data_IF_634353466810
#
_entry.id   IF_634353466810
#
_cell.length_a   1.000
_cell.length_b   1.000
_cell.length_c   1.000
_cell.angle_alpha   90.00
_cell.angle_beta   90.00
_cell.angle_gamma   90.00
#
_symmetry.space_group_name_H-M   'P 1'
#
loop_
_entity.id
_entity.type
_entity.pdbx_description
1 polymer ?
#
# COMPACT_ATOMS: atom_id res chain seq x y z
N UNK A 1 -3.78 21.87 -7.94
CA UNK A 1 -5.20 21.56 -6.72
C UNK A 1 -6.14 20.78 -7.78
N UNK A 2 -6.38 20.88 -8.47
CA UNK A 2 -7.23 20.14 -9.31
C UNK A 2 -6.58 19.18 -9.85
N UNK A 3 -5.14 19.05 -10.31
CA UNK A 3 -4.81 18.08 -10.67
C UNK A 3 -4.20 17.04 -9.94
N UNK A 4 -4.11 17.24 -8.15
CA UNK A 4 -3.77 16.45 -7.28
C UNK A 4 -4.90 15.43 -6.82
N UNK A 5 -6.32 15.75 -7.36
CA UNK A 5 -7.51 15.40 -7.33
C UNK A 5 -7.62 14.17 -8.73
N UNK A 6 -6.97 14.16 -9.72
CA UNK A 6 -7.08 13.55 -10.83
C UNK A 6 -5.48 12.58 -10.43
N UNK A 7 -4.78 13.07 -9.43
CA UNK A 7 -3.54 12.05 -9.58
C UNK A 7 -3.71 11.18 -8.15
N UNK A 8 -4.77 11.45 -7.58
CA UNK A 8 -4.93 10.43 -5.99
C UNK A 8 -6.46 10.02 -6.46
N UNK A 9 -6.86 9.95 -7.57
CA UNK A 9 -8.16 9.48 -7.88
C UNK A 9 -7.78 7.91 -8.36
N UNK A 10 -8.58 7.02 -7.94
CA UNK A 10 -8.95 5.30 -8.38
C UNK A 10 -9.58 5.10 -9.25
N UNK A 11 -9.58 4.04 -10.06
CA UNK A 11 -10.00 3.92 -11.60
C UNK A 11 -11.54 4.06 -11.40
N UNK A 12 -11.88 4.29 -10.46
CA UNK A 12 -13.52 4.85 -10.81
C UNK A 12 -13.78 6.57 -10.85
N UNK A 13 -12.60 7.06 -10.43
CA UNK A 13 -13.01 8.60 -10.46
C UNK A 13 -13.17 9.28 -9.48
N UNK A 14 -13.38 8.40 -8.91
CA UNK A 14 -13.69 9.00 -7.11
C UNK A 14 -12.20 9.11 -6.79
N UNK A 15 -11.98 9.50 -5.12
CA UNK A 15 -10.57 9.82 -4.67
C UNK A 15 -11.33 8.73 -3.37
N UNK A 16 -9.96 7.82 -2.61
CA UNK A 16 -10.55 7.57 -1.48
C UNK A 16 -10.29 8.69 -0.48
N UNK A 17 -10.64 8.06 0.72
CA UNK A 17 -11.19 8.94 1.78
C UNK A 17 -9.79 8.99 2.13
N UNK A 18 -8.72 10.02 1.92
CA UNK A 18 -7.94 10.34 3.32
C UNK A 18 -7.98 10.90 4.21
N UNK A 19 -8.43 11.81 4.84
CA UNK A 19 -8.68 12.17 5.94
C UNK A 19 -9.94 12.78 6.42
N UNK A 20 -10.11 14.03 7.11
CA UNK A 20 -11.86 14.03 7.04
C UNK A 20 -12.02 14.50 5.61
N UNK A 21 -13.14 13.72 5.63
CA UNK A 21 -13.89 14.26 4.40
C UNK A 21 -15.89 13.82 4.97
N UNK A 22 -16.30 14.82 4.87
CA UNK A 22 -17.69 15.33 5.52
C UNK A 22 -18.56 14.98 4.20
N UNK A 23 -18.47 15.07 3.29
CA UNK A 23 -19.70 15.40 2.29
C UNK A 23 -19.79 13.81 1.28
N UNK A 24 -21.02 13.99 0.44
CA UNK A 24 -21.90 12.69 0.31
C UNK A 24 -21.81 11.66 0.78
N UNK A 25 -22.73 10.75 0.39
CA UNK A 25 -23.30 9.52 0.73
C UNK A 25 -22.16 8.31 0.48
N UNK A 26 -20.72 8.07 -0.06
CA UNK A 26 -20.33 6.95 0.30
C UNK A 26 -19.43 7.29 1.46
N UNK A 27 -18.99 6.37 2.23
CA UNK A 27 -18.23 6.21 3.24
C UNK A 27 -16.80 6.03 3.06
N UNK A 28 -16.50 5.31 1.84
CA UNK A 28 -15.10 5.12 1.89
C UNK A 28 -14.44 6.29 0.20
N UNK A 29 -15.00 6.49 0.15
CA UNK A 29 -15.03 7.25 -1.88
C UNK A 29 -15.34 8.75 -1.49
N UNK A 30 -14.82 9.70 -2.10
CA UNK A 30 -15.22 10.80 -1.87
C UNK A 30 -15.60 11.35 -3.72
N UNK A 31 -16.53 11.83 -4.13
CA UNK A 31 -16.78 12.13 -5.69
C UNK A 31 -15.99 13.93 -5.38
N UNK A 32 -15.40 13.90 -6.51
CA UNK A 32 -14.74 15.12 -7.16
C UNK A 32 -15.10 15.54 -8.50
N UNK A 33 -16.33 14.95 -8.88
CA UNK A 33 -16.99 15.42 -9.84
C UNK A 33 -17.41 16.77 -9.91
N UNK A 34 -17.70 18.00 -9.10
CA UNK A 34 -17.83 18.67 -9.49
C UNK A 34 -17.24 19.53 -9.41
N UNK A 35 -15.96 19.44 -8.46
CA UNK A 35 -14.62 20.39 -8.81
C UNK A 35 -13.54 20.39 -9.64
N UNK A 36 -14.40 18.95 -10.57
CA UNK A 36 -13.41 19.19 -11.70
C UNK A 36 -14.17 19.22 -12.82
N UNK A 37 -15.52 19.41 -12.90
CA UNK A 37 -16.27 20.73 -13.53
C UNK A 37 -15.66 21.79 -13.76
N UNK A 38 -15.49 22.43 -12.52
CA UNK A 38 -15.35 23.71 -12.50
C UNK A 38 -13.78 24.18 -13.13
N UNK A 39 -12.60 23.28 -13.00
CA UNK A 39 -11.52 22.48 -13.16
C UNK A 39 -11.46 22.90 -14.79
N UNK A 40 -12.90 21.94 -15.28
CA UNK A 40 -12.66 21.65 -17.06
C UNK A 40 -12.97 23.12 -17.34
N UNK A 41 -13.63 23.94 -16.82
CA UNK A 41 -14.26 24.84 -17.95
C UNK A 41 -13.56 26.28 -17.31
N UNK A 42 -12.53 26.19 -16.32
CA UNK A 42 -11.85 27.01 -16.15
C UNK A 42 -10.33 27.52 -17.22
N UNK A 43 -9.93 25.95 -17.18
CA UNK A 43 -8.64 25.77 -17.45
C UNK A 43 -8.54 24.94 -18.95
N UNK A 44 -10.10 24.76 -19.41
CA UNK A 44 -10.10 24.34 -20.74
C UNK A 44 -9.54 23.00 -20.65
N UNK A 45 -9.27 21.99 -19.64
CA UNK A 45 -8.32 20.80 -19.49
C UNK A 45 -9.29 19.12 -19.98
N UNK A 46 -8.46 18.46 -20.74
CA UNK A 46 -9.46 17.62 -21.28
C UNK A 46 -9.20 16.63 -19.98
N UNK A 47 -8.33 16.64 -19.19
CA UNK A 47 -8.41 15.42 -18.34
C UNK A 47 -9.16 15.90 -17.20
N UNK A 48 -9.04 16.99 -16.84
CA UNK A 48 -10.33 17.30 -15.70
C UNK A 48 -11.82 16.95 -16.00
N UNK A 49 -12.06 17.28 -17.47
CA UNK A 49 -12.95 16.61 -18.05
C UNK A 49 -13.61 15.49 -18.25
N UNK A 50 -12.76 14.17 -18.26
CA UNK A 50 -12.79 12.95 -18.10
C UNK A 50 -12.94 12.41 -16.84
N UNK A 51 -13.24 13.75 -15.88
CA UNK A 51 -13.76 12.78 -14.42
C UNK A 51 -14.72 14.02 -13.35
N UNK A 52 -15.29 14.99 -14.72
CA UNK A 52 -16.34 15.82 -14.61
C UNK A 52 -17.48 15.31 -14.83
N UNK A 53 -18.56 15.31 -13.85
CA UNK A 53 -19.84 15.37 -14.36
C UNK A 53 -20.46 15.89 -16.05
N UNK A 54 -21.57 15.24 -16.66
CA UNK A 54 -21.53 15.79 -17.91
C UNK A 54 -22.53 16.90 -17.95
N UNK A 55 -23.21 17.74 -16.51
CA UNK A 55 -23.69 18.85 -16.33
C UNK A 55 -22.90 19.65 -15.14
N UNK A 56 -22.99 21.18 -16.06
CA UNK A 56 -22.71 21.88 -14.47
C UNK A 56 -22.72 21.79 -12.92
N UNK A 57 -22.15 21.98 -12.24
CA UNK A 57 -22.54 21.84 -11.09
C UNK A 57 -23.67 22.79 -10.41
N UNK A 58 -24.34 22.32 -10.04
CA UNK A 58 -25.56 23.18 -9.04
C UNK A 58 -24.72 23.97 -8.62
N UNK A 59 -24.00 23.68 -7.17
CA UNK A 59 -23.35 24.50 -6.52
C UNK A 59 -22.64 25.66 -6.88
N UNK A 60 -21.91 25.63 -8.12
CA UNK A 60 -21.41 26.51 -8.69
C UNK A 60 -22.20 27.40 -9.51
N UNK A 61 -23.21 27.08 -10.28
CA UNK A 61 -24.17 27.99 -11.27
C UNK A 61 -24.41 29.16 -11.28
N UNK A 62 -24.20 29.99 -10.55
CA UNK A 62 -24.27 31.44 -10.17
C UNK A 62 -23.37 31.99 -10.26
N UNK A 63 -21.99 31.06 -10.47
CA UNK A 63 -20.56 31.47 -10.49
C UNK A 63 -20.17 31.77 -11.89
N UNK A 64 -21.24 31.06 -12.94
CA UNK A 64 -19.92 30.22 -13.83
C UNK A 64 -21.28 31.58 -15.28
N UNK A 65 -20.59 31.72 -16.25
CA UNK A 65 -20.92 32.56 -17.60
C UNK A 65 -21.54 31.46 -18.67
N UNK A 66 -22.34 31.86 -19.58
CA UNK A 66 -22.78 30.72 -20.08
C UNK A 66 -21.91 30.18 -21.25
N UNK A 67 -20.67 31.04 -21.37
CA UNK A 67 -19.48 30.47 -22.44
C UNK A 67 -18.60 29.30 -21.34
N UNK A 68 -18.42 29.72 -20.47
CA UNK A 68 -17.82 28.70 -19.69
C UNK A 68 -18.69 27.14 -19.49
N UNK A 69 -20.03 27.33 -19.02
CA UNK A 69 -21.12 26.28 -19.40
C UNK A 69 -21.02 25.50 -21.10
N UNK A 70 -20.95 25.96 -21.88
CA UNK A 70 -20.73 25.89 -23.09
C UNK A 70 -19.32 24.82 -23.19
N UNK A 71 -17.97 25.53 -22.86
CA UNK A 71 -16.79 25.30 -23.03
C UNK A 71 -16.92 23.45 -22.65
N UNK A 72 -17.57 23.22 -20.98
CA UNK A 72 -17.84 21.97 -20.47
C UNK A 72 -18.52 20.88 -21.60
N UNK A 73 -19.24 21.50 -22.27
CA UNK A 73 -20.16 20.99 -23.08
C UNK A 73 -19.54 20.32 -24.36
N UNK A 74 -18.53 21.12 -25.07
CA UNK A 74 -17.88 20.64 -26.19
C UNK A 74 -16.65 20.25 -25.71
N UNK A 75 -16.13 20.79 -24.69
CA UNK A 75 -14.97 19.84 -24.36
C UNK A 75 -15.03 18.41 -24.50
N UNK A 76 -13.73 17.53 -25.15
CA UNK A 76 -13.40 16.40 -25.39
C UNK A 76 -13.06 15.65 -24.15
N UNK A 77 -13.26 14.67 -23.18
CA UNK A 77 -12.80 14.08 -22.52
C UNK A 77 -11.54 13.29 -22.90
N UNK A 78 -10.31 13.68 -22.24
CA UNK A 78 -8.91 12.70 -22.35
C UNK A 78 -8.44 11.85 -20.89
N UNK A 79 -8.66 10.52 -20.96
CA UNK A 79 -8.51 9.70 -20.14
C UNK A 79 -6.79 9.87 -19.82
N UNK A 80 -6.70 9.96 -18.44
CA UNK A 80 -5.15 10.09 -17.67
C UNK A 80 -4.00 9.12 -18.39
N UNK A 81 -2.89 9.30 -18.83
CA UNK A 81 -1.81 8.50 -19.88
C UNK A 81 -0.87 8.40 -18.54
N UNK A 82 -0.54 8.54 -17.31
CA UNK A 82 0.23 8.13 -16.56
C UNK A 82 -0.41 7.45 -15.74
N UNK A 83 0.67 6.20 -14.69
CA UNK A 83 0.74 5.17 -14.21
C UNK A 83 0.83 5.42 -12.77
N UNK A 84 1.55 5.05 -12.16
CA UNK A 84 1.85 5.11 -10.55
C UNK A 84 3.04 6.46 -10.15
N UNK A 85 2.51 7.16 -9.48
CA UNK A 85 3.43 8.16 -9.22
C UNK A 85 2.93 8.76 -7.44
N UNK A 86 4.30 10.20 -7.22
CA UNK A 86 4.00 10.41 -5.98
C UNK A 86 3.59 12.25 -5.58
N UNK A 87 3.26 11.96 -4.86
CA UNK A 87 2.61 13.45 -4.12
C UNK A 87 3.88 14.06 -3.31
N UNK A 88 5.40 14.28 -3.49
CA UNK A 88 6.29 14.01 -2.43
C UNK A 88 5.84 15.00 -1.40
N UNK A 89 5.57 16.11 -1.70
CA UNK A 89 5.27 17.40 -0.42
C UNK A 89 4.19 16.78 0.39
N UNK A 90 2.88 16.20 -0.34
CA UNK A 90 2.31 15.98 0.56
C UNK A 90 1.91 14.26 1.55
N UNK A 91 2.76 13.64 1.00
CA UNK A 91 3.54 12.85 1.20
C UNK A 91 2.61 10.86 0.93
N UNK A 92 1.88 11.51 -0.56
CA UNK A 92 1.11 10.24 -1.03
C UNK A 92 1.53 10.02 -2.18
N UNK A 93 1.71 8.35 -2.12
CA UNK A 93 2.38 7.32 -2.91
C UNK A 93 1.05 6.37 -3.54
N UNK A 94 1.19 6.61 -4.91
CA UNK A 94 0.30 5.95 -5.37
C UNK A 94 1.24 4.43 -6.33
N UNK A 95 0.49 3.33 -6.59
CA UNK A 95 0.80 2.44 -7.30
C UNK A 95 -0.62 2.11 -7.75
N UNK A 96 -0.55 1.92 -9.18
CA UNK A 96 -1.64 1.49 -10.42
C UNK A 96 -0.58 0.60 -11.71
N UNK A 97 -1.95 0.16 -12.38
CA UNK A 97 -1.68 -0.63 -13.33
C UNK A 97 -2.87 -0.29 -14.63
N UNK A 98 -3.54 0.79 -14.16
CA UNK A 98 -4.23 1.41 -15.18
C UNK A 98 -5.29 2.08 -14.61
N UNK A 99 -6.27 2.52 -15.63
CA UNK A 99 -7.50 3.55 -15.02
C UNK A 99 -9.18 2.75 -15.41
N UNK A 100 -8.88 1.49 -16.02
CA UNK A 100 -10.33 0.52 -16.16
C UNK A 100 -11.12 1.06 -14.94
N UNK A 101 -12.04 0.65 -14.24
CA UNK A 101 -13.07 -0.12 -12.99
C UNK A 101 -11.85 -0.69 -12.37
N UNK A 102 -11.92 -1.87 -13.00
CA UNK A 102 -11.34 -3.04 -12.46
C UNK A 102 -9.49 -3.13 -12.34
N UNK A 103 -9.20 -2.12 -12.64
CA UNK A 103 -7.73 -2.03 -12.43
C UNK A 103 -7.09 -2.04 -11.13
N UNK A 104 -5.75 -2.03 -11.13
CA UNK A 104 -5.71 -2.58 -9.16
C UNK A 104 -4.80 -0.71 -9.20
N UNK A 105 -5.26 -0.63 -7.68
CA UNK A 105 -4.63 0.80 -6.97
C UNK A 105 -4.35 1.02 -5.65
N UNK A 106 -3.20 1.16 -5.19
CA UNK A 106 -3.05 0.90 -4.23
C UNK A 106 -2.62 2.61 -3.59
N UNK A 107 -2.69 3.53 -2.46
CA UNK A 107 -1.94 4.48 -1.84
C UNK A 107 -2.08 4.38 -0.91
N UNK A 108 -0.63 4.95 -0.62
CA UNK A 108 0.30 5.07 0.72
C UNK A 108 0.25 6.43 1.40
N UNK A 109 -0.17 6.79 2.66
CA UNK A 109 -0.12 7.92 3.12
C UNK A 109 1.14 7.90 4.42
N UNK A 110 1.87 8.79 3.33
CA UNK A 110 3.28 9.04 3.97
C UNK A 110 3.53 10.44 4.37
N UNK A 111 2.52 11.56 4.51
CA UNK A 111 2.83 13.15 4.95
C UNK A 111 2.18 13.18 6.14
N UNK A 112 2.90 13.90 6.84
CA UNK A 112 2.55 14.77 7.91
C UNK A 112 2.47 16.37 7.95
N UNK A 113 1.21 16.87 8.13
CA UNK A 113 1.03 18.58 8.56
C UNK A 113 1.65 19.01 9.26
N UNK A 114 2.62 19.42 9.26
CA UNK A 114 3.42 20.16 10.98
C UNK A 114 3.01 21.46 11.30
N UNK A 115 2.37 22.30 10.57
CA UNK A 115 1.28 23.75 11.01
C UNK A 115 0.01 23.44 11.39
N UNK A 116 -1.04 22.49 10.61
CA UNK A 116 -2.21 22.43 11.07
C UNK A 116 -2.81 21.06 10.94
N UNK A 117 -2.30 20.22 11.76
CA UNK A 117 -3.08 18.62 11.65
C UNK A 117 -4.22 18.53 12.37
N UNK A 118 -4.91 19.23 12.57
CA UNK A 118 -6.93 19.30 12.83
C UNK A 118 -7.01 18.17 12.12
N UNK A 119 -6.57 17.91 11.38
CA UNK A 119 -7.59 17.22 10.22
C UNK A 119 -6.23 15.56 9.97
N UNK A 120 -5.40 15.56 10.38
CA UNK A 120 -4.55 14.21 10.47
C UNK A 120 -5.13 13.43 10.84
N UNK A 121 -4.82 12.20 10.62
CA UNK A 121 -4.99 10.27 11.07
C UNK A 121 -4.05 10.11 11.54
N UNK A 122 -4.19 9.19 12.24
CA UNK A 122 -3.05 8.01 12.86
C UNK A 122 -3.01 7.05 11.50
N UNK A 123 -2.83 7.52 10.72
CA UNK A 123 -3.07 6.73 9.53
C UNK A 123 -1.02 6.77 8.66
N UNK A 124 -0.39 7.04 9.47
CA UNK A 124 1.15 6.87 8.94
C UNK A 124 1.84 5.89 8.34
N UNK A 125 1.98 5.35 7.27
CA UNK A 125 2.85 4.20 6.29
C UNK A 125 1.46 3.75 6.44
N UNK A 126 -0.11 3.99 6.37
CA UNK A 126 -0.89 3.49 6.12
C UNK A 126 -1.58 3.02 4.77
N UNK A 127 -2.19 2.38 4.44
CA UNK A 127 -2.48 1.88 2.91
C UNK A 127 -4.60 2.10 2.53
N UNK A 128 -4.31 2.19 1.17
CA UNK A 128 -5.92 2.34 0.91
C UNK A 128 -5.96 1.49 -0.17
N UNK A 129 -6.38 0.54 -0.83
CA UNK A 129 -6.39 -0.44 -2.07
C UNK A 129 -8.09 -0.53 -2.19
N UNK A 130 -8.18 -0.28 -3.54
CA UNK A 130 -8.86 -0.69 -4.60
C UNK A 130 -8.55 -1.78 -5.95
N UNK A 131 -9.68 -2.40 -6.10
CA UNK A 131 -9.54 -3.04 -7.84
C UNK A 131 -11.20 -3.86 -7.55
N UNK A 132 -11.69 -4.08 -8.92
CA UNK A 132 -13.19 -4.93 -9.09
C UNK A 132 -13.94 -4.12 -9.20
N UNK A 133 -13.79 -2.81 -9.33
CA UNK A 133 -14.72 -1.27 -9.12
C UNK A 133 -14.86 -1.29 -7.22
N UNK A 134 -13.93 -2.10 -6.67
CA UNK A 134 -14.25 -1.85 -4.87
C UNK A 134 -12.85 -1.13 -4.09
N UNK A 135 -13.17 -0.28 -3.34
CA UNK A 135 -11.71 -0.42 -2.59
C UNK A 135 -12.44 -1.18 -1.32
N UNK A 136 -11.05 -2.11 -1.09
CA UNK A 136 -11.21 -3.23 -0.45
C UNK A 136 -10.50 -3.30 1.23
N UNK A 137 -9.79 -2.31 1.03
CA UNK A 137 -8.67 -2.16 2.00
C UNK A 137 -8.64 -0.52 1.79
N UNK A 138 -10.15 0.01 2.80
CA UNK A 138 -10.69 1.25 3.35
C UNK A 138 -10.15 2.07 4.23
N UNK A 139 -10.48 3.45 4.00
CA UNK A 139 -10.25 4.28 5.09
C UNK A 139 -11.89 4.94 5.02
N UNK A 140 -11.88 5.43 6.11
CA UNK A 140 -13.36 5.73 6.23
C UNK A 140 -13.89 7.31 6.65
N UNK A 141 -14.76 7.70 6.10
CA UNK A 141 -15.46 8.99 6.49
C UNK A 141 -15.53 9.32 8.29
N UNK A 142 -15.25 10.25 8.38
CA UNK A 142 -15.34 11.17 9.53
C UNK A 142 -16.35 11.79 9.76
N UNK A 143 -18.02 11.31 11.02
CA UNK A 143 -18.92 12.83 10.99
C UNK A 143 -18.44 13.24 12.06
N UNK A 144 -17.92 14.69 12.12
CA UNK A 144 -17.55 15.22 13.93
C UNK A 144 -18.92 15.28 14.82
N UNK A 145 -20.25 15.34 14.21
CA UNK A 145 -21.32 15.20 14.91
C UNK A 145 -21.76 13.58 15.60
N UNK A 146 -21.05 12.85 15.17
CA UNK A 146 -20.98 11.37 15.90
C UNK A 146 -19.95 10.79 16.85
N UNK A 147 -20.22 10.15 17.98
CA UNK A 147 -19.33 9.53 19.06
C UNK A 147 -17.78 8.96 18.57
N UNK A 148 -18.06 8.46 17.49
CA UNK A 148 -17.03 7.43 16.72
C UNK A 148 -15.96 8.02 15.91
N UNK A 149 -16.04 9.57 16.23
CA UNK A 149 -15.04 9.52 15.20
C UNK A 149 -13.70 10.14 15.40
N UNK A 150 -13.58 9.90 16.80
CA UNK A 150 -12.34 10.23 17.12
C UNK A 150 -11.47 8.84 17.13
N UNK A 151 -12.21 7.34 17.24
CA UNK A 151 -11.84 6.35 16.77
C UNK A 151 -11.88 5.70 15.26
N UNK A 152 -12.80 6.48 14.34
CA UNK A 152 -12.37 6.70 13.24
C UNK A 152 -10.77 7.57 12.43
N UNK A 153 -10.33 8.72 13.44
CA UNK A 153 -9.15 9.66 12.91
C UNK A 153 -8.26 8.83 13.30
N UNK A 154 -8.30 7.54 13.81
CA UNK A 154 -7.37 6.70 14.58
C UNK A 154 -6.82 5.35 14.16
N UNK A 155 -5.77 4.74 14.24
CA UNK A 155 -4.99 3.44 13.71
C UNK A 155 -5.61 2.22 13.39
N UNK A 156 -6.60 2.14 14.94
CA UNK A 156 -7.62 0.58 14.66
C UNK A 156 -8.36 0.31 13.59
N UNK A 157 -9.14 1.97 12.88
CA UNK A 157 -9.67 2.11 11.94
C UNK A 157 -8.92 2.23 10.39
N UNK A 158 -7.51 2.10 10.42
CA UNK A 158 -6.69 2.49 9.36
C UNK A 158 -5.96 1.13 8.78
N UNK A 159 -5.35 0.76 7.54
CA UNK A 159 -4.24 -0.09 7.14
C UNK A 159 -3.16 -0.62 7.66
N UNK A 160 -2.95 -0.15 8.94
CA UNK A 160 -1.14 0.41 9.45
C UNK A 160 -0.93 -0.74 10.17
N UNK A 161 0.35 -1.03 10.83
CA UNK A 161 1.05 -1.96 12.14
C UNK A 161 1.03 -0.79 13.28
N UNK A 162 1.14 -1.69 14.28
CA UNK A 162 1.12 -1.22 15.77
C UNK A 162 1.53 -2.24 16.88
N UNK A 163 2.39 -1.79 17.54
CA UNK A 163 3.37 -2.35 19.05
C UNK A 163 2.43 -1.84 20.02
N UNK A 164 2.27 -2.88 20.63
CA UNK A 164 1.43 -2.91 22.12
C UNK A 164 0.38 -2.07 22.06
N UNK A 165 -0.93 -2.17 21.02
CA UNK A 165 -1.71 -1.61 21.00
C UNK A 165 -1.52 0.14 21.09
N UNK A 166 -0.07 0.81 20.80
CA UNK A 166 -0.54 1.70 21.01
C UNK A 166 -0.58 2.56 19.60
N UNK A 167 -1.78 3.77 19.48
CA UNK A 167 -2.43 4.34 18.63
C UNK A 167 -0.73 5.20 17.80
N UNK A 168 -0.95 5.35 16.71
CA UNK A 168 0.09 6.36 15.87
C UNK A 168 -0.55 8.07 16.25
N UNK A 169 -1.87 8.04 16.88
CA UNK A 169 -2.44 9.76 17.02
C UNK A 169 -2.31 9.47 18.71
N UNK A 170 -1.95 10.29 19.08
CA UNK A 170 -1.93 10.48 21.02
C UNK A 170 -2.24 11.88 21.31
N UNK A 171 -2.55 12.12 22.54
CA UNK A 171 -3.11 12.43 23.13
C UNK A 171 -4.13 13.50 22.16
N UNK A 172 -5.13 13.53 22.34
CA UNK A 172 -6.72 13.91 21.64
C UNK A 172 -6.83 15.37 22.40
N UNK A 173 -6.99 16.42 21.60
CA UNK A 173 -7.14 18.10 22.04
C UNK A 173 -8.37 18.16 21.05
N UNK A 174 -9.45 18.88 21.84
CA UNK A 174 -10.41 19.00 21.35
C UNK A 174 -10.42 20.15 21.38
N UNK A 175 -11.09 20.89 20.29
CA UNK A 175 -11.13 22.18 20.28
C UNK A 175 -12.33 23.15 21.43
N UNK A 176 -12.09 24.30 21.56
CA UNK A 176 -13.02 25.06 23.00
C UNK A 176 -14.30 24.74 22.86
N UNK A 177 -15.07 24.51 22.21
CA UNK A 177 -16.47 24.69 21.49
C UNK A 177 -17.01 23.53 21.54
N UNK A 178 -16.34 22.17 21.93
CA UNK A 178 -17.08 21.09 21.87
C UNK A 178 -17.56 20.06 21.05
N UNK A 179 -17.03 20.69 19.43
CA UNK A 179 -17.88 20.32 18.33
C UNK A 179 -17.38 19.32 17.50
N UNK A 180 -16.65 18.58 18.33
CA UNK A 180 -15.57 17.05 17.99
C UNK A 180 -14.80 17.70 17.51
N UNK A 181 -14.20 19.08 16.69
CA UNK A 181 -13.22 19.12 16.52
C UNK A 181 -12.03 19.30 16.87
N UNK A 182 -10.83 18.59 16.68
CA UNK A 182 -9.43 19.01 17.19
C UNK A 182 -8.54 17.76 16.67
N UNK A 183 -6.97 18.01 17.29
CA UNK A 183 -5.77 17.51 16.47
C UNK A 183 -5.58 16.36 17.71
N UNK A 184 -4.45 15.51 17.12
CA UNK A 184 -3.56 14.74 18.02
C UNK A 184 -2.77 15.61 18.29
N UNK A 185 -2.13 15.83 19.42
CA UNK A 185 -1.07 16.00 20.07
C UNK A 185 0.30 15.79 19.47
N UNK A 186 0.36 14.62 19.53
CA UNK A 186 1.21 13.57 18.81
C UNK A 186 0.74 12.75 17.58
N UNK A 187 1.96 12.69 15.97
CA UNK A 187 1.82 12.07 14.95
C UNK A 187 2.86 11.36 15.05
N UNK A 188 3.29 10.23 14.28
CA UNK A 188 4.62 9.91 14.07
C UNK A 188 5.01 10.40 12.76
N UNK A 189 6.19 11.12 12.61
CA UNK A 189 6.87 11.82 11.84
C UNK A 189 7.46 10.95 10.18
N UNK A 190 6.80 10.59 9.34
CA UNK A 190 7.22 9.71 8.45
C UNK A 190 8.65 9.65 8.02
N UNK A 191 9.23 9.02 7.70
CA UNK A 191 10.82 9.13 6.26
C UNK A 191 10.19 8.50 5.36
N UNK A 192 10.06 8.56 4.14
CA UNK A 192 10.08 7.68 2.71
C UNK A 192 11.69 7.72 2.41
N UNK A 193 11.93 6.40 2.46
CA UNK A 193 13.39 6.17 2.09
C UNK A 193 13.49 5.23 0.88
N UNK A 194 12.53 4.82 -0.27
CA UNK A 194 12.72 4.82 -1.51
C UNK A 194 11.28 4.76 -1.65
N UNK A 195 11.22 5.41 -3.76
CA UNK A 195 9.78 5.23 -4.15
C UNK A 195 10.56 4.82 -5.42
N UNK A 196 10.33 4.05 -6.21
CA UNK A 196 10.60 3.60 -7.72
C UNK A 196 9.55 2.80 -8.18
N UNK A 197 9.34 3.57 -9.56
CA UNK A 197 8.11 2.76 -10.59
C UNK A 197 8.74 2.52 -11.79
N UNK A 198 8.07 1.36 -12.25
CA UNK A 198 8.73 0.94 -13.88
C UNK A 198 7.63 0.18 -13.90
N UNK A 199 7.45 -0.52 -15.72
CA UNK A 199 6.95 -1.41 -16.39
C UNK A 199 5.83 -2.34 -15.54
N UNK A 200 7.36 -3.07 -15.00
CA UNK A 200 6.64 -4.10 -14.28
C UNK A 200 5.96 -4.04 -12.73
N UNK A 201 7.00 -3.28 -11.86
CA UNK A 201 6.85 -3.18 -10.96
C UNK A 201 6.87 -2.10 -10.49
N UNK A 202 6.06 -1.56 -8.99
CA UNK A 202 6.76 -0.18 -7.97
C UNK A 202 7.16 -1.12 -6.77
N UNK A 203 7.71 -0.06 -6.27
CA UNK A 203 8.57 -0.61 -4.99
C UNK A 203 8.31 0.95 -3.98
N UNK A 204 7.95 0.99 -3.02
CA UNK A 204 7.91 1.56 -1.82
C UNK A 204 8.74 0.93 -0.51
N UNK A 205 9.60 2.05 0.00
CA UNK A 205 9.79 2.43 1.34
C UNK A 205 9.93 3.18 2.38
N UNK A 206 9.17 2.75 3.54
CA UNK A 206 8.86 3.95 4.58
C UNK A 206 8.83 3.86 6.05
N UNK A 207 10.03 4.65 6.70
CA UNK A 207 9.93 4.66 8.51
C UNK A 207 9.01 5.67 9.45
N UNK A 208 8.81 5.45 10.45
CA UNK A 208 8.05 6.29 11.61
C UNK A 208 8.57 6.14 12.84
N UNK A 209 8.34 7.69 13.28
CA UNK A 209 9.18 7.51 14.58
C UNK A 209 7.87 7.16 15.87
N UNK A 210 7.03 6.46 15.27
CA UNK A 210 5.86 6.44 16.67
C UNK A 210 5.86 5.73 17.64
N UNK A 211 7.09 4.45 17.33
CA UNK A 211 6.79 3.61 18.82
C UNK A 211 8.87 3.64 19.08
N UNK A 212 9.13 4.83 19.13
CA UNK A 212 10.79 5.26 19.65
C UNK A 212 10.54 5.18 21.01
N UNK A 213 9.58 5.58 21.95
CA UNK A 213 8.92 5.60 22.66
C UNK A 213 9.56 4.11 23.50
N UNK A 214 9.08 2.92 22.80
CA UNK A 214 9.31 1.59 23.06
C UNK A 214 10.37 0.79 22.38
N UNK A 215 11.11 1.82 22.65
CA UNK A 215 12.81 1.56 21.45
C UNK A 215 12.47 0.20 20.30
N UNK A 216 11.17 0.61 19.42
CA UNK A 216 10.94 -0.59 18.32
C UNK A 216 11.02 0.64 17.08
N UNK A 217 12.22 0.15 16.52
CA UNK A 217 11.91 0.72 15.27
C UNK A 217 11.71 0.15 13.94
N UNK A 218 10.48 0.66 12.85
CA UNK A 218 9.62 0.06 12.56
C UNK A 218 9.47 0.60 10.86
N UNK A 219 9.66 -0.13 10.43
CA UNK A 219 9.62 -0.07 8.35
C UNK A 219 8.67 -0.90 7.96
N UNK A 220 7.76 -0.12 6.50
CA UNK A 220 7.30 -0.63 5.91
C UNK A 220 7.63 -0.91 4.62
N UNK A 221 7.49 -1.77 3.92
CA UNK A 221 7.66 -2.01 2.42
C UNK A 221 6.93 -2.58 1.47
N UNK A 222 6.52 -2.11 0.60
CA UNK A 222 5.26 -2.40 -0.47
C UNK A 222 6.13 -2.62 -1.57
N UNK A 223 5.81 -3.94 -2.13
CA UNK A 223 6.58 -4.17 -3.67
C UNK A 223 4.91 -4.25 -4.75
N UNK A 224 4.50 -3.74 -5.50
CA UNK A 224 3.72 -3.73 -6.26
C UNK A 224 3.98 -4.44 -7.15
N UNK A 225 3.54 -5.95 -7.96
CA UNK A 225 3.43 -6.58 -8.99
C UNK A 225 2.66 -6.38 -10.19
N UNK A 226 2.59 -5.67 -11.23
CA UNK A 226 1.69 -4.81 -12.27
C UNK A 226 1.33 -6.02 -12.74
N UNK A 227 -0.16 -6.26 -12.85
CA UNK A 227 -0.67 -6.96 -13.25
C UNK A 227 -0.92 -7.90 -12.82
N UNK A 228 -0.36 -8.41 -10.84
CA UNK A 228 -1.07 -9.30 -10.23
C UNK A 228 -1.38 -8.47 -9.21
N UNK A 229 -0.74 -8.67 -7.83
CA UNK A 229 -0.58 -8.82 -6.60
C UNK A 229 0.62 -7.67 -5.91
N UNK A 230 0.08 -7.40 -4.53
CA UNK A 230 1.37 -6.71 -3.66
C UNK A 230 1.73 -7.33 -2.99
N UNK A 231 3.00 -7.30 -2.06
CA UNK A 231 4.07 -7.93 -1.28
C UNK A 231 3.74 -6.64 0.23
N UNK A 232 3.52 -6.80 1.00
CA UNK A 232 3.38 -5.57 2.24
C UNK A 232 4.53 -6.67 3.22
N UNK A 233 5.50 -5.45 3.41
CA UNK A 233 6.20 -6.14 4.72
C UNK A 233 6.64 -5.28 5.50
N UNK A 234 6.18 -5.51 7.19
CA UNK A 234 6.45 -4.61 8.14
C UNK A 234 7.32 -5.27 9.15
N UNK A 235 8.35 -4.96 9.35
CA UNK A 235 9.76 -5.14 10.03
C UNK A 235 9.91 -3.94 11.48
N UNK A 236 9.56 -4.73 12.41
CA UNK A 236 9.80 -4.57 13.94
C UNK A 236 10.74 -5.28 14.54
N UNK A 237 12.48 -4.03 15.01
CA UNK A 237 13.39 -4.11 15.55
C UNK A 237 13.46 -3.67 17.01
N UNK A 238 13.54 -4.33 18.21
CA UNK A 238 13.83 -4.22 19.78
C UNK A 238 14.59 -4.81 20.11
N UNK A 239 15.16 -4.51 21.02
CA UNK A 239 15.72 -5.44 22.30
C UNK A 239 15.04 -5.86 23.41
N UNK A 240 13.86 -5.18 23.08
CA UNK A 240 12.55 -5.56 24.32
C UNK A 240 11.80 -6.29 23.80
N UNK A 241 11.01 -6.76 24.46
CA UNK A 241 9.80 -7.88 24.09
C UNK A 241 8.05 -7.05 23.71
N UNK A 242 7.90 -6.97 22.77
CA UNK A 242 6.70 -6.62 22.57
C UNK A 242 5.63 -7.47 21.35
N UNK A 243 4.45 -7.10 21.62
CA UNK A 243 3.40 -7.95 20.32
C UNK A 243 3.38 -6.70 19.20
N UNK A 244 3.69 -7.54 18.08
CA UNK A 244 3.65 -6.92 17.34
C UNK A 244 2.15 -6.69 16.20
N UNK A 245 1.50 -5.75 15.70
CA UNK A 245 -0.17 -6.00 15.24
C UNK A 245 0.19 -5.40 13.55
N UNK A 246 -0.77 -6.23 12.79
CA UNK A 246 -1.20 -5.97 11.86
C UNK A 246 -2.51 -5.55 11.68
N UNK A 247 -3.11 -4.62 10.86
CA UNK A 247 -4.29 -3.86 10.94
C UNK A 247 -4.96 -4.09 9.64
N UNK A 248 -5.90 -4.53 9.59
CA UNK A 248 -6.19 -4.85 8.21
C UNK A 248 -8.21 -4.82 8.22
N UNK A 249 -8.51 -3.16 7.23
CA UNK A 249 -9.28 -2.82 7.09
C UNK A 249 -10.49 -3.78 6.28
N UNK A 250 -11.89 -3.97 6.58
CA UNK A 250 -12.83 -4.25 5.60
C UNK A 250 -13.38 -5.53 6.00
N UNK A 251 -14.34 -6.07 5.29
CA UNK A 251 -14.80 -7.08 5.96
C UNK A 251 -14.48 -8.53 5.51
N UNK A 252 -13.33 -8.95 5.85
CA UNK A 252 -13.04 -10.34 5.18
C UNK A 252 -13.19 -11.09 6.13
N UNK A 253 -13.56 -12.54 5.41
CA UNK A 253 -13.22 -13.72 6.74
C UNK A 253 -12.50 -14.63 6.41
N UNK A 254 -12.14 -15.02 7.84
CA UNK A 254 -11.42 -15.80 8.38
C UNK A 254 -10.96 -17.55 7.32
N UNK A 255 -10.14 -17.53 6.70
CA UNK A 255 -10.12 -19.26 6.08
C UNK A 255 -9.63 -19.88 6.65
N UNK A 256 -8.06 -19.51 7.40
CA UNK A 256 -7.40 -20.17 8.15
C UNK A 256 -6.36 -19.11 9.14
N UNK A 257 -5.79 -19.79 9.88
CA UNK A 257 -5.01 -19.11 10.84
C UNK A 257 -3.84 -18.03 10.33
N UNK A 258 -3.56 -18.34 8.74
CA UNK A 258 -3.07 -17.14 7.63
C UNK A 258 -3.27 -16.35 6.69
N UNK A 259 -4.39 -16.86 6.49
CA UNK A 259 -5.45 -16.22 5.09
C UNK A 259 -7.09 -15.72 5.61
N UNK A 260 -6.87 -14.52 5.08
CA UNK A 260 -8.10 -13.87 5.26
C UNK A 260 -8.58 -13.78 3.37
N UNK A 261 -9.92 -13.94 3.75
CA UNK A 261 -10.72 -13.54 2.06
C UNK A 261 -11.98 -12.42 2.11
N UNK A 262 -11.54 -11.98 0.72
CA UNK A 262 -13.02 -11.04 1.33
C UNK A 262 -13.71 -11.36 -0.45
N UNK A 263 -14.91 -11.02 -0.92
CA UNK A 263 -16.02 -11.52 -2.17
C UNK A 263 -16.11 -9.98 -2.02
N UNK A 264 -15.59 -9.47 -3.83
CA UNK A 264 -15.36 -7.94 -4.06
C UNK A 264 -16.97 -7.70 -4.95
N UNK A 265 -17.39 -6.61 -5.04
CA UNK A 265 -19.20 -6.30 -5.70
C UNK A 265 -18.88 -7.10 -7.25
N UNK A 266 -17.86 -6.94 -7.93
CA UNK A 266 -18.02 -7.82 -9.41
C UNK A 266 -17.74 -8.87 -8.73
N UNK A 267 -17.74 -10.13 -7.86
CA UNK A 267 -17.66 -11.00 -8.03
C UNK A 267 -16.21 -11.50 -7.89
N UNK A 268 -14.84 -11.18 -7.80
CA UNK A 268 -13.66 -11.05 -7.73
C UNK A 268 -13.32 -11.37 -6.35
N UNK A 269 -12.26 -12.35 -5.59
CA UNK A 269 -12.25 -12.35 -4.06
C UNK A 269 -10.67 -12.34 -4.52
N UNK A 270 -10.47 -11.37 -3.17
CA UNK A 270 -9.38 -11.07 -3.10
C UNK A 270 -9.12 -11.53 -1.56
N UNK A 271 -7.29 -12.08 -1.28
CA UNK A 271 -6.84 -12.41 -0.21
C UNK A 271 -5.68 -11.78 0.43
N UNK A 272 -5.58 -11.92 1.31
CA UNK A 272 -4.60 -11.45 2.84
C UNK A 272 -3.94 -12.67 3.09
N UNK A 273 -2.78 -13.04 2.70
CA UNK A 273 -1.99 -13.89 3.17
C UNK A 273 -0.69 -13.73 3.72
N UNK A 274 -0.42 -14.41 5.03
CA UNK A 274 0.59 -14.07 6.40
C UNK A 274 1.60 -15.47 5.80
N UNK A 275 2.96 -14.73 5.02
CA UNK A 275 3.84 -16.11 4.51
C UNK A 275 4.88 -16.58 6.04
N UNK A 276 4.32 -15.46 7.01
CA UNK A 276 4.97 -15.94 8.21
C UNK A 276 4.37 -17.46 8.82
N UNK A 277 5.77 -18.34 9.51
CA UNK A 277 5.39 -19.92 10.08
C UNK A 277 5.15 -19.85 11.38
N UNK A 278 5.70 -17.99 12.25
CA UNK A 278 5.61 -18.17 13.26
C UNK A 278 3.96 -18.02 14.09
N UNK A 279 4.25 -18.22 15.28
CA UNK A 279 2.65 -18.22 15.50
C UNK A 279 2.11 -17.01 15.35
N UNK A 280 1.04 -16.74 14.93
CA UNK A 280 0.10 -15.64 15.12
C UNK A 280 -1.27 -15.69 15.70
N UNK A 281 -1.94 -14.74 16.15
CA UNK A 281 -3.75 -14.36 16.45
C UNK A 281 -4.38 -13.44 15.41
N UNK A 282 -5.30 -13.87 15.07
CA UNK A 282 -6.28 -13.39 14.01
C UNK A 282 -6.86 -13.22 14.85
N UNK A 283 -7.64 -11.37 15.11
CA UNK A 283 -8.68 -11.14 16.00
C UNK A 283 -9.27 -9.94 14.95
N UNK A 284 -10.77 -10.36 14.92
CA UNK A 284 -11.73 -9.32 14.07
C UNK A 284 -12.70 -8.84 15.14
N UNK A 285 -12.69 -7.62 14.44
CA UNK A 285 -13.44 -6.38 15.81
C UNK A 285 -14.33 -5.88 14.62
N UNK A 286 -16.15 -5.45 15.09
CA UNK A 286 -16.44 -4.34 14.54
C UNK A 286 -17.05 -3.31 15.25
N UNK A 287 -16.76 -2.07 14.62
CA UNK A 287 -16.81 -0.74 14.83
C UNK A 287 -17.80 -0.24 14.60
N UNK A 288 -17.70 1.50 15.00
CA UNK A 288 -19.13 2.33 14.25
C UNK A 288 -20.47 2.22 14.77
N UNK A 289 -21.21 3.12 14.63
CA UNK A 289 -22.54 3.15 14.83
C UNK A 289 -23.20 1.83 13.83
N UNK A 290 -23.79 0.95 14.32
CA UNK A 290 -24.52 -0.27 13.66
C UNK A 290 -23.09 -1.24 13.74
N UNK A 291 -21.96 -1.22 14.00
CA UNK A 291 -21.21 -2.30 14.10
C UNK A 291 -20.60 -2.53 12.39
N UNK A 292 -20.67 -1.46 11.56
CA UNK A 292 -20.99 -1.62 9.94
C UNK A 292 -19.49 -1.85 9.34
N UNK A 293 -18.26 -1.18 10.27
CA UNK A 293 -16.96 -1.75 10.16
C UNK A 293 -15.85 -2.90 10.99
N UNK A 294 -15.12 -3.12 10.22
CA UNK A 294 -14.40 -4.49 10.49
C UNK A 294 -13.03 -4.00 10.59
N UNK A 295 -12.20 -4.42 11.17
CA UNK A 295 -10.59 -4.49 11.29
C UNK A 295 -10.61 -6.00 11.46
N UNK A 296 -9.12 -6.60 11.30
CA UNK A 296 -8.81 -7.56 11.22
C UNK A 296 -7.13 -7.57 11.67
N UNK A 297 -6.87 -7.94 12.61
CA UNK A 297 -5.54 -7.88 13.07
C UNK A 297 -4.78 -8.75 13.47
N UNK A 298 -3.95 -8.83 12.76
CA UNK A 298 -2.93 -10.38 12.72
C UNK A 298 -1.97 -10.02 14.10
N UNK A 299 -1.58 -10.45 15.44
CA UNK A 299 -0.93 -10.12 16.22
C UNK A 299 -0.18 -11.26 16.78
N UNK A 300 1.03 -11.23 17.22
CA UNK A 300 2.14 -11.95 17.50
C UNK A 300 1.95 -12.34 19.27
N UNK A 301 2.53 -13.35 19.33
CA UNK A 301 3.14 -13.55 20.53
C UNK A 301 4.35 -12.90 20.89
N UNK A 302 4.99 -12.21 22.44
CA UNK A 302 4.94 -11.49 22.78
C UNK A 302 6.99 -12.11 22.01
N UNK A 303 7.61 -10.99 21.52
CA UNK A 303 9.05 -11.28 20.85
C UNK A 303 10.03 -9.60 20.49
N UNK A 304 11.22 -10.05 20.59
CA UNK A 304 11.48 -8.89 20.33
C UNK A 304 11.97 -8.24 18.64
N UNK A 305 11.98 -8.99 17.66
CA UNK A 305 11.75 -8.36 16.42
C UNK A 305 11.04 -9.39 15.76
N UNK A 306 10.39 -8.62 14.98
CA UNK A 306 9.24 -9.45 14.12
C UNK A 306 9.17 -8.82 12.79
N UNK A 307 9.17 -9.87 11.77
CA UNK A 307 8.74 -9.22 10.19
C UNK A 307 7.57 -9.85 9.73
N UNK A 308 6.20 -8.84 9.62
CA UNK A 308 5.43 -9.57 8.67
C UNK A 308 5.52 -9.46 7.23
N UNK A 309 5.20 -10.32 6.30
CA UNK A 309 5.19 -10.84 5.06
C UNK A 309 3.75 -11.10 4.80
N UNK A 310 3.15 -10.04 4.27
CA UNK A 310 1.72 -10.25 3.52
C UNK A 310 1.68 -10.13 2.01
N UNK A 311 1.05 -11.28 1.33
CA UNK A 311 0.70 -11.06 0.24
C UNK A 311 -1.26 -10.41 0.02
N UNK A 312 -1.27 -9.67 -0.91
CA UNK A 312 -2.32 -9.25 -0.90
C UNK A 312 -2.64 -9.43 -2.51
N UNK A 313 -3.60 -10.15 -2.76
CA UNK A 313 -3.88 -11.08 -3.84
C UNK A 313 -5.20 -11.34 -4.34
N UNK A 314 -5.54 -10.11 -5.33
CA UNK A 314 -6.71 -9.99 -5.75
C UNK A 314 -7.13 -10.79 -6.83
N UNK A 315 -8.03 -11.77 -7.30
CA UNK A 315 -8.74 -12.75 -8.29
C UNK A 315 -7.35 -13.89 -8.16
N UNK A 316 -7.36 -13.90 -7.12
CA UNK A 316 -6.40 -15.23 -7.10
C UNK A 316 -7.08 -16.80 -7.09
N UNK A 317 -6.27 -17.84 -7.52
CA UNK A 317 -6.83 -19.03 -7.07
C UNK A 317 -6.09 -19.77 -6.04
N UNK A 318 -6.40 -20.15 -4.85
CA UNK A 318 -5.28 -20.82 -4.57
C UNK A 318 -5.49 -22.34 -3.92
N UNK A 319 -4.40 -23.15 -4.64
CA UNK A 319 -4.84 -24.29 -4.21
C UNK A 319 -3.95 -24.58 -2.63
N UNK A 320 -4.48 -24.78 -1.72
CA UNK A 320 -4.07 -25.49 -0.55
C UNK A 320 -3.04 -26.39 -0.07
N UNK A 321 -3.57 -27.68 -1.30
CA UNK A 321 -3.12 -28.98 -0.90
C UNK A 321 -1.61 -29.01 -1.84
N UNK A 322 -1.73 -28.10 -2.26
CA UNK A 322 -0.01 -27.99 -3.28
C UNK A 322 0.77 -27.06 -3.14
N UNK A 323 0.24 -26.07 -2.57
CA UNK A 323 1.03 -24.69 -1.80
C UNK A 323 1.23 -23.55 -2.88
N UNK A 324 0.28 -23.85 -4.07
CA UNK A 324 0.35 -22.87 -5.15
C UNK A 324 -0.50 -21.84 -5.19
N UNK A 325 -0.39 -20.61 -5.79
CA UNK A 325 -1.32 -19.85 -6.02
C UNK A 325 -1.02 -19.22 -7.24
N UNK A 326 -2.01 -19.22 -8.17
CA UNK A 326 -2.02 -18.75 -9.55
C UNK A 326 -2.78 -17.34 -8.67
N UNK A 327 -1.97 -16.13 -10.00
CA UNK A 327 -2.75 -14.73 -10.03
C UNK A 327 -2.83 -14.22 -11.19
N UNK A 328 -3.51 -14.15 -12.02
CA UNK A 328 -2.91 -13.98 -13.70
C UNK A 328 -2.09 -14.68 -13.98
N UNK A 329 -1.33 -14.06 -14.75
CA UNK A 329 0.20 -14.53 -15.60
C UNK A 329 0.80 -15.42 -14.06
N UNK A 330 0.90 -14.99 -13.11
CA UNK A 330 1.90 -15.46 -11.55
C UNK A 330 1.77 -16.69 -11.34
N UNK A 331 2.49 -17.94 -11.40
CA UNK A 331 2.28 -18.50 -10.09
C UNK A 331 3.21 -18.42 -8.77
N UNK A 332 3.04 -18.75 -7.80
CA UNK A 332 3.40 -18.29 -6.83
C UNK A 332 3.17 -19.24 -5.95
N UNK A 333 4.76 -19.84 -5.30
CA UNK A 333 4.92 -20.95 -4.41
C UNK A 333 5.80 -20.34 -2.75
N UNK A 334 5.52 -21.19 -1.92
CA UNK A 334 6.22 -21.11 -0.60
C UNK A 334 7.22 -22.46 -1.45
N UNK A 335 8.25 -21.67 -1.01
CA UNK A 335 9.67 -22.82 -1.40
C UNK A 335 11.15 -22.32 -0.81
N UNK A 336 11.63 -23.39 0.09
CA UNK A 336 13.20 -23.74 0.54
C UNK A 336 14.34 -23.19 -0.38
N UNK A 337 14.19 -23.79 -1.23
CA UNK A 337 15.19 -24.32 -2.07
C UNK A 337 14.96 -23.47 -3.68
N UNK A 338 15.84 -22.78 -4.63
CA UNK A 338 15.51 -22.16 -5.90
C UNK A 338 16.99 -22.24 -6.57
N UNK A 339 16.90 -23.41 -8.03
CA UNK A 339 18.24 -23.24 -8.43
C UNK A 339 17.78 -22.67 -9.90
N UNK A 340 18.75 -21.56 -9.90
CA UNK A 340 18.70 -21.09 -11.48
C UNK A 340 19.38 -21.55 -12.78
N UNK A 341 20.75 -21.94 -12.24
CA UNK A 341 21.60 -23.26 -13.21
C UNK A 341 22.52 -23.98 -11.87
N UNK A 342 23.18 -24.92 -12.34
CA UNK A 342 24.18 -26.15 -11.19
C UNK A 342 24.97 -24.53 -10.73
N UNK A 343 25.48 -23.94 -10.55
CA UNK A 343 26.35 -23.02 -10.33
C UNK A 343 25.47 -21.88 -9.41
N UNK A 344 24.49 -21.76 -9.66
CA UNK A 344 23.73 -20.45 -9.16
C UNK A 344 22.44 -20.93 -8.47
N UNK A 345 22.07 -20.60 -6.97
CA UNK A 345 20.98 -21.31 -6.02
C UNK A 345 20.47 -20.46 -5.11
N UNK A 346 19.67 -20.34 -4.88
CA UNK A 346 19.04 -19.35 -3.53
C UNK A 346 18.12 -20.32 -2.54
N UNK A 347 18.18 -19.58 -1.23
CA UNK A 347 16.41 -20.05 -0.10
C UNK A 347 15.79 -18.91 -0.06
N UNK A 348 15.02 -18.55 -1.00
CA UNK A 348 13.86 -17.65 -0.62
C UNK A 348 12.77 -18.54 -0.04
N UNK A 349 12.05 -17.66 0.86
CA UNK A 349 10.53 -17.85 1.21
C UNK A 349 9.61 -18.35 0.55
N UNK A 350 9.78 -17.17 -0.64
CA UNK A 350 9.07 -17.12 -1.53
C UNK A 350 9.42 -17.31 -2.81
N UNK A 351 9.14 -17.94 -4.12
CA UNK A 351 9.16 -18.12 -5.48
C UNK A 351 7.87 -17.59 -6.42
N UNK A 352 7.98 -16.81 -7.28
CA UNK A 352 7.57 -16.07 -7.95
C UNK A 352 7.62 -16.28 -9.57
N UNK A 353 6.92 -16.93 -10.42
CA UNK A 353 6.93 -17.44 -12.29
C UNK A 353 5.79 -16.40 -12.30
N UNK A 354 6.53 -15.69 -13.70
CA UNK A 354 5.40 -15.15 -14.25
C UNK A 354 6.02 -15.78 -15.72
N UNK A 355 4.66 -16.75 -16.08
CA UNK A 355 4.16 -17.44 -17.74
C UNK A 355 5.43 -18.76 -17.36
N UNK A 356 5.59 -19.01 -16.41
CA UNK A 356 6.47 -20.23 -16.35
C UNK A 356 7.98 -19.84 -16.23
N UNK A 357 8.78 -18.78 -15.81
CA UNK A 357 9.49 -18.29 -15.89
C UNK A 357 9.69 -17.42 -14.67
N UNK A 358 10.94 -17.79 -14.17
CA UNK A 358 11.27 -17.27 -12.86
C UNK A 358 11.38 -15.81 -12.77
N UNK A 359 10.67 -14.62 -11.81
CA UNK A 359 10.15 -13.56 -11.80
C UNK A 359 11.00 -12.53 -10.51
N UNK A 360 10.63 -13.40 -9.53
CA UNK A 360 10.89 -12.53 -7.83
C UNK A 360 10.89 -13.54 -7.24
N UNK A 361 12.09 -13.42 -6.38
CA UNK A 361 12.72 -14.23 -5.38
C UNK A 361 12.26 -13.39 -3.85
N UNK A 362 11.57 -13.91 -2.99
CA UNK A 362 11.27 -12.68 -1.53
C UNK A 362 12.01 -13.68 -0.58
N UNK A 363 12.32 -13.48 0.74
CA UNK A 363 13.29 -13.42 1.94
C UNK A 363 13.93 -14.22 1.89
N UNK A 364 15.20 -13.85 0.87
CA UNK A 364 16.40 -14.55 0.42
C UNK A 364 17.35 -14.84 1.62
N UNK A 365 17.47 -16.08 1.75
CA UNK A 365 18.04 -15.67 3.08
C UNK A 365 19.92 -16.53 2.64
N UNK A 366 19.65 -17.45 1.93
CA UNK A 366 20.99 -17.87 1.28
C UNK A 366 21.17 -18.07 0.16
N UNK A 367 22.34 -17.71 -0.77
CA UNK A 367 22.84 -18.39 -1.90
C UNK A 367 23.94 -18.98 -2.08
N UNK A 368 24.31 -19.28 -3.19
CA UNK A 368 25.41 -20.59 -3.15
C UNK A 368 25.64 -19.77 -4.68
N UNK A 369 27.50 -19.54 -5.48
CA UNK A 369 27.98 -19.21 -6.46
C UNK A 369 28.65 -20.35 -6.37
N UNK A 370 29.44 -21.00 -7.62
CA UNK A 370 30.40 -21.91 -7.88
C UNK A 370 30.22 -22.61 -6.78
N UNK A 371 29.15 -23.06 -6.13
CA UNK A 371 29.90 -23.82 -4.87
C UNK A 371 29.92 -23.48 -3.63
N UNK A 372 30.45 -22.03 -3.78
CA UNK A 372 30.43 -21.08 -2.58
C UNK A 372 28.81 -20.86 -1.46
N UNK A 373 28.38 -21.22 -0.87
CA UNK A 373 27.01 -20.62 0.12
C UNK A 373 27.50 -19.62 0.77
N UNK A 374 27.16 -18.30 1.05
CA UNK A 374 26.68 -17.51 1.31
C UNK A 374 25.44 -17.81 2.63
N UNK A 375 25.26 -17.09 3.84
CA UNK A 375 24.36 -16.83 4.59
C UNK A 375 24.28 -15.40 4.88
N UNK A 376 23.09 -14.83 4.55
CA UNK A 376 22.98 -13.54 5.06
C UNK A 376 22.18 -13.26 6.59
N UNK A 377 22.61 -11.71 6.80
CA UNK A 377 22.48 -11.71 8.43
C UNK A 377 21.10 -11.37 8.62
N UNK A 378 20.55 -10.96 7.44
CA UNK A 378 19.38 -10.26 7.62
C UNK A 378 17.99 -11.05 6.04
N UNK A 379 17.21 -11.24 5.96
CA UNK A 379 16.33 -11.86 4.50
C UNK A 379 16.71 -11.06 3.36
N UNK A 380 17.14 -10.94 2.32
CA UNK A 380 16.94 -10.34 1.51
C UNK A 380 15.22 -10.27 1.02
N UNK A 381 14.68 -9.10 0.82
CA UNK A 381 13.52 -8.96 1.16
C UNK A 381 12.91 -8.84 -0.56
N UNK A 382 13.54 -8.27 -1.70
CA UNK A 382 13.23 -8.80 -2.87
C UNK A 382 14.31 -8.79 -4.07
N UNK A 383 14.14 -9.58 -4.61
CA UNK A 383 15.24 -9.90 -5.44
C UNK A 383 14.86 -10.29 -6.89
N UNK A 384 14.84 -9.41 -8.20
CA UNK A 384 13.97 -9.29 -9.41
C UNK A 384 15.03 -10.15 -10.17
N UNK A 385 14.32 -10.93 -10.79
CA UNK A 385 15.25 -11.92 -12.10
C UNK A 385 14.97 -11.65 -13.16
N UNK A 386 15.71 -11.04 -14.12
CA UNK A 386 15.38 -10.46 -15.84
C UNK A 386 16.47 -11.67 -15.91
N UNK A 387 15.78 -12.32 -16.68
CA UNK A 387 17.04 -13.37 -17.64
C UNK A 387 16.88 -12.19 -19.00
N UNK A 388 18.25 -11.51 -19.62
CA UNK A 388 18.73 -11.04 -21.12
C UNK A 388 19.88 -11.77 -21.33
N UNK A 389 19.89 -12.15 -22.36
CA UNK A 389 21.19 -12.93 -23.88
C UNK A 389 21.71 -13.62 -22.88
N UNK A 390 21.42 -14.71 -22.28
CA UNK A 390 22.40 -15.76 -21.06
C UNK A 390 22.95 -15.07 -20.20
N UNK A 391 22.16 -13.54 -19.63
CA UNK A 391 22.62 -13.35 -18.25
C UNK A 391 21.69 -13.30 -17.42
N UNK A 392 21.83 -13.36 -16.39
CA UNK A 392 20.85 -13.04 -14.92
C UNK A 392 21.26 -11.84 -14.63
N UNK A 393 20.10 -10.51 -14.68
CA UNK A 393 19.76 -9.47 -14.24
C UNK A 393 19.31 -9.07 -12.67
N UNK A 394 19.62 -9.17 -11.69
CA UNK A 394 19.06 -8.85 -10.60
C UNK A 394 18.99 -7.43 -9.77
N UNK A 395 17.53 -7.28 -10.14
CA UNK A 395 17.35 -5.84 -9.00
C UNK A 395 17.09 -6.41 -7.63
N UNK A 396 17.61 -5.92 -6.89
CA UNK A 396 17.45 -5.75 -5.37
C UNK A 396 16.90 -4.68 -5.19
N UNK A 397 15.94 -5.11 -3.54
CA UNK A 397 15.16 -3.90 -2.80
C UNK A 397 15.45 -4.54 -1.53
N UNK A 398 15.25 -3.63 -0.23
CA UNK A 398 15.59 -4.21 1.16
C UNK A 398 16.85 -3.57 1.26
N UNK A 399 17.47 -3.68 2.74
CA UNK A 399 17.75 -3.44 3.94
C UNK A 399 19.21 -3.71 4.12
N UNK A 400 19.96 -4.65 3.21
CA UNK A 400 21.46 -5.25 3.33
C UNK A 400 22.28 -4.86 2.11
N UNK A 401 21.56 -3.90 1.41
CA UNK A 401 22.46 -3.79 0.34
C UNK A 401 24.10 -3.34 0.36
N UNK A 402 24.47 -2.98 1.35
CA UNK A 402 26.04 -2.83 1.46
C UNK A 402 26.86 -4.32 1.94
N UNK A 403 25.97 -5.03 2.44
CA UNK A 403 26.69 -6.55 2.51
C UNK A 403 26.36 -7.28 0.79
N UNK A 404 25.24 -7.11 0.31
CA UNK A 404 25.51 -7.67 -1.01
C UNK A 404 26.73 -6.56 -1.82
N UNK A 405 26.53 -5.70 -1.85
CA UNK A 405 28.07 -4.99 -2.68
C UNK A 405 29.46 -5.45 -2.33
N UNK A 406 29.37 -5.68 -1.46
CA UNK A 406 30.95 -6.32 -0.37
C UNK A 406 31.16 -8.02 -1.64
N UNK A 407 29.63 -8.70 -1.56
CA UNK A 407 29.35 -10.46 -1.28
C UNK A 407 29.80 -9.91 -2.93
N UNK A 408 28.72 -9.60 -3.95
CA UNK A 408 29.36 -9.74 -5.44
C UNK A 408 30.59 -8.70 -6.00
N UNK A 409 31.44 -8.34 -5.46
CA UNK A 409 32.58 -7.58 -6.03
C UNK A 409 31.99 -6.47 -6.73
N UNK A 410 30.85 -6.02 -6.62
CA UNK A 410 30.37 -4.53 -7.23
C UNK A 410 31.07 -3.41 -7.40
N UNK A 411 32.07 -3.16 -8.65
CA UNK A 411 33.00 -1.86 -8.59
C UNK A 411 32.27 -0.82 -8.82
N UNK A 412 30.97 -1.30 -9.00
CA UNK A 412 30.30 0.55 -9.28
C UNK A 412 29.52 1.20 -8.18
N UNK A 413 30.12 1.50 -7.61
CA UNK A 413 29.47 2.62 -6.20
C UNK A 413 28.86 1.75 -5.72
N UNK A 414 28.04 2.47 -4.58
CA UNK A 414 27.59 1.96 -3.20
C UNK A 414 25.91 1.56 -3.69
N UNK A 415 25.23 0.20 -3.35
CA UNK A 415 24.42 0.00 -3.72
C UNK A 415 23.09 0.89 -3.46
N UNK A 416 22.33 1.11 -4.06
CA UNK A 416 20.83 2.17 -3.67
C UNK A 416 19.71 0.99 -3.89
N UNK A 417 18.77 1.42 -3.40
CA UNK A 417 17.36 1.09 -3.27
C UNK A 417 16.80 0.84 -5.39
N UNK A 418 16.42 -0.36 -5.60
CA UNK A 418 16.65 -0.48 -7.00
C UNK A 418 17.93 -0.53 -7.77
N UNK A 419 19.25 -0.64 -7.20
CA UNK A 419 20.44 -0.95 -7.85
C UNK A 419 19.72 -2.84 -9.10
N UNK A 420 20.92 -2.13 -9.78
CA UNK A 420 21.04 -3.58 -10.49
C UNK A 420 22.57 -4.11 -10.39
N UNK A 421 22.28 -6.09 -10.54
CA UNK A 421 23.57 -6.19 -9.91
C UNK A 421 23.69 -7.66 -11.15
N UNK A 422 24.38 -7.66 -11.81
CA UNK A 422 25.01 -8.50 -13.04
C UNK A 422 25.44 -9.61 -12.14
N UNK A 423 25.03 -10.66 -12.00
CA UNK A 423 25.20 -12.32 -12.00
C UNK A 423 25.75 -12.79 -13.41
N UNK A 424 26.76 -13.04 -13.21
CA UNK A 424 27.82 -13.61 -14.32
C UNK A 424 27.07 -15.08 -14.11
N UNK A 425 26.72 -16.05 -15.21
CA UNK A 425 26.07 -17.06 -15.44
C UNK A 425 27.21 -18.38 -15.49
#
# INVERSE_FOLDING_TARGET
MFESLVKLAMPNKAIPVLQDDTDGGSMIEADISEPLAVGAMIFNEPLFRDFSGDNPPLSFYWLLSTDQIQRLKNLSAKAPDFGSLALKETGYYVMRDGWQPDNRYLLVSAGLEKRKPDHQHGDMLGIIAYTGGTTFLPNYKVRYNREDFSYLKNSWAKNVALVDSQLQGRNWKGNRGGSGFGKWLFLPEPKVLCWQVSDELDYFSGQHNGFENLDVHYQREILFVKNGFWIVIDEFNSNSVHKYQQVWQGPFEIVNNRLLKQLLKNGQQVYLWQLNDEKFEIKQHRFGVHHRYQNNVFQTTPQKQFTFTTLILPGAKINEDKGVIQVGDFTIRTGEDFTVNPNLSFKPKLIVEKQGQPFLLNGVTEFSIDGKTTHLKKPLHFLILNAMEGKLNCRVYGHDLDNLQKMFNHNGGRLQCGSIIELTL
#
